data_IF_074654737190
#
_entry.id   IF_074654737190
#
_cell.length_a   1.000
_cell.length_b   1.000
_cell.length_c   1.000
_cell.angle_alpha   90.00
_cell.angle_beta   90.00
_cell.angle_gamma   90.00
#
_symmetry.space_group_name_H-M   'P 1'
#
loop_
_entity.id
_entity.type
_entity.pdbx_description
1 polymer ?
#
# COMPACT_ATOMS: atom_id res chain seq x y z
N UNK A 1 -7.37 -4.85 -14.08
CA UNK A 1 -5.87 -4.50 -12.95
C UNK A 1 -6.46 -4.44 -12.23
N UNK A 2 -5.84 -5.17 -11.08
CA UNK A 2 -5.77 -5.43 -9.95
C UNK A 2 -5.46 -4.14 -8.81
N UNK A 3 -6.24 -4.00 -7.76
CA UNK A 3 -5.88 -2.67 -6.86
C UNK A 3 -6.43 -3.12 -5.34
N UNK A 4 -5.09 -3.03 -4.48
CA UNK A 4 -5.68 -3.09 -3.35
C UNK A 4 -5.94 -2.30 -2.54
N UNK A 5 -6.81 -1.13 -2.90
CA UNK A 5 -7.72 0.76 -2.76
C UNK A 5 -8.87 0.07 -2.00
N UNK A 6 -9.22 0.29 -1.13
CA UNK A 6 -10.17 0.53 -0.51
C UNK A 6 -11.17 1.52 -0.38
N UNK A 7 -11.12 3.07 -1.02
CA UNK A 7 -11.45 3.85 -1.33
C UNK A 7 -11.14 5.08 -0.32
N UNK A 8 -10.21 4.47 0.68
CA UNK A 8 -9.74 5.44 1.48
C UNK A 8 -8.45 5.66 1.72
N UNK A 9 -8.00 6.94 1.52
CA UNK A 9 -6.94 7.84 1.43
C UNK A 9 -6.27 8.62 2.80
N UNK A 10 -6.07 7.94 3.35
CA UNK A 10 -5.58 8.52 4.72
C UNK A 10 -3.61 7.87 5.38
N UNK A 11 -2.92 8.64 5.46
CA UNK A 11 -1.32 8.05 5.54
C UNK A 11 -1.61 7.87 7.48
N UNK A 12 -0.88 7.05 7.73
CA UNK A 12 -0.87 6.84 8.84
C UNK A 12 0.64 7.32 9.58
N UNK A 13 1.34 7.21 10.41
CA UNK A 13 2.57 7.05 10.85
C UNK A 13 3.42 6.40 10.34
N UNK A 14 4.79 6.53 9.55
CA UNK A 14 5.69 5.85 8.72
C UNK A 14 4.76 5.93 7.01
N UNK A 15 4.22 6.93 7.02
CA UNK A 15 3.96 7.55 5.46
C UNK A 15 3.10 6.58 4.53
N UNK A 16 2.40 5.50 5.06
CA UNK A 16 1.17 4.16 4.56
C UNK A 16 0.09 4.64 4.74
N UNK A 17 -0.40 4.01 3.53
CA UNK A 17 -2.19 4.36 3.96
C UNK A 17 -2.71 3.20 4.63
N UNK A 18 -3.20 3.74 5.57
CA UNK A 18 -3.95 2.42 6.60
C UNK A 18 -5.22 2.15 6.15
N UNK A 19 -5.18 2.16 4.61
CA UNK A 19 -6.57 1.34 4.06
C UNK A 19 -6.07 0.39 2.78
N UNK A 20 -4.62 0.33 2.78
CA UNK A 20 -4.25 0.07 1.18
C UNK A 20 -2.69 -0.12 1.46
N UNK A 21 -2.28 0.02 2.61
CA UNK A 21 -0.71 -0.21 3.29
C UNK A 21 0.58 0.01 1.85
N UNK A 22 0.16 1.28 0.82
CA UNK A 22 0.76 1.36 0.26
C UNK A 22 1.70 2.99 0.06
N UNK A 23 2.45 3.49 0.15
CA UNK A 23 3.25 5.10 0.13
C UNK A 23 2.83 5.60 -0.84
N UNK A 24 2.21 7.25 -0.50
CA UNK A 24 2.33 7.76 -1.59
C UNK A 24 2.25 7.55 -2.52
N UNK A 25 3.80 7.47 -2.57
CA UNK A 25 4.75 7.29 -4.36
C UNK A 25 4.01 6.22 -4.88
N UNK A 26 3.89 5.28 -4.01
CA UNK A 26 3.19 3.84 -4.80
C UNK A 26 2.12 4.31 -5.33
N UNK A 27 0.80 4.75 -4.30
CA UNK A 27 -0.61 5.71 -5.23
C UNK A 27 -0.35 6.25 -5.83
N UNK A 28 0.85 7.61 -6.16
CA UNK A 28 0.91 8.18 -7.51
C UNK A 28 1.28 7.65 -8.89
N UNK A 29 2.56 6.41 -8.57
CA UNK A 29 2.31 5.52 -9.77
C UNK A 29 1.92 4.50 -9.82
N UNK A 30 0.87 3.97 -9.15
CA UNK A 30 0.14 2.83 -9.87
C UNK A 30 0.08 2.98 -10.96
N UNK A 31 -0.87 3.53 -11.76
CA UNK A 31 -0.93 3.59 -13.04
C UNK A 31 -0.08 3.27 -14.14
N UNK A 32 0.91 3.93 -13.87
CA UNK A 32 2.10 3.78 -14.80
C UNK A 32 2.94 2.68 -14.34
N UNK A 33 2.73 1.58 -13.21
CA UNK A 33 3.61 0.49 -13.27
C UNK A 33 3.66 -0.84 -13.37
N UNK A 34 4.61 -1.60 -14.01
CA UNK A 34 4.65 -2.71 -14.76
C UNK A 34 3.74 -3.88 -13.63
N UNK A 35 2.98 -4.93 -14.27
CA UNK A 35 2.23 -5.50 -13.81
C UNK A 35 3.28 -6.37 -12.55
N UNK A 36 4.64 -6.49 -13.00
CA UNK A 36 5.76 -7.32 -12.05
C UNK A 36 5.73 -6.32 -10.94
N UNK A 37 6.02 -5.42 -11.45
CA UNK A 37 6.02 -3.99 -10.23
C UNK A 37 4.70 -4.11 -9.07
N UNK A 38 3.47 -3.99 -9.77
CA UNK A 38 2.45 -4.18 -8.78
C UNK A 38 2.18 -5.49 -8.18
N UNK A 39 2.69 -6.61 -8.82
CA UNK A 39 3.02 -7.49 -7.96
C UNK A 39 4.01 -7.88 -6.31
N UNK A 40 4.95 -7.38 -6.81
CA UNK A 40 5.75 -7.01 -5.84
C UNK A 40 5.31 -6.22 -4.55
N UNK A 41 4.81 -4.97 -4.95
CA UNK A 41 3.77 -4.04 -3.80
C UNK A 41 3.01 -5.09 -3.28
N UNK A 42 1.71 -5.49 -3.95
CA UNK A 42 0.93 -5.99 -3.62
C UNK A 42 1.35 -7.55 -2.58
N UNK A 43 2.58 -7.70 -2.81
CA UNK A 43 2.79 -8.73 -2.07
C UNK A 43 3.77 -8.70 -0.64
N UNK A 44 3.86 -7.36 -0.24
CA UNK A 44 5.04 -6.62 0.71
C UNK A 44 3.21 -6.15 1.99
N UNK A 45 2.22 -5.73 0.84
CA UNK A 45 1.09 -5.26 1.97
C UNK A 45 0.78 -5.74 2.83
N UNK A 46 0.68 -7.01 2.98
CA UNK A 46 -0.04 -7.50 4.20
C UNK A 46 1.76 -8.00 5.56
N UNK A 47 2.68 -7.94 5.18
CA UNK A 47 3.41 -7.44 6.46
C UNK A 47 3.76 -6.15 6.92
N UNK A 48 3.46 -5.16 5.78
CA UNK A 48 3.47 -3.71 6.68
C UNK A 48 1.93 -3.34 6.84
N UNK A 49 1.03 -4.33 6.95
CA UNK A 49 -0.11 -4.29 7.49
C UNK A 49 -0.19 -4.23 9.14
N UNK A 50 0.94 -5.66 9.17
CA UNK A 50 1.04 -6.18 10.58
C UNK A 50 1.99 -4.98 11.53
N UNK A 51 2.91 -4.51 10.63
CA UNK A 51 3.57 -3.11 11.22
C UNK A 51 3.22 -2.22 11.44
N UNK A 52 1.82 -2.05 11.04
CA UNK A 52 0.88 -0.78 11.01
C UNK A 52 0.32 -0.58 12.43
N UNK A 53 -0.38 -1.98 12.88
CA UNK A 53 -0.77 -2.50 13.54
C UNK A 53 -0.35 -3.40 14.73
N UNK A 54 1.09 -4.11 15.16
CA UNK A 54 1.43 -3.67 16.27
C UNK A 54 1.78 -2.90 16.98
N UNK A 55 0.64 -2.44 17.59
CA UNK A 55 0.79 -1.78 19.47
C UNK A 55 -0.24 -2.76 19.67
N UNK A 56 0.80 -3.07 20.88
CA UNK A 56 0.24 -3.92 22.15
C UNK A 56 -1.17 -2.91 23.06
#
# INVERSE_FOLDING_TARGET
MESPCIGTCTLGPGGLCVGCFRSATEIAGWLGYSPEKRREIMQALPARADCLFDED
#
